data_IF_500066891477
#
_entry.id   IF_500066891477
#
_cell.length_a   1.000
_cell.length_b   1.000
_cell.length_c   1.000
_cell.angle_alpha   90.00
_cell.angle_beta   90.00
_cell.angle_gamma   90.00
#
_symmetry.space_group_name_H-M   'P 1'
#
loop_
_entity.id
_entity.type
_entity.pdbx_description
1 polymer ?
#
# COMPACT_ATOMS: atom_id res chain seq x y z
N UNK A 1 -5.52 -14.64 2.85
CA UNK A 1 -4.10 -13.79 1.80
C UNK A 1 -4.78 -13.38 0.74
N UNK A 2 -4.40 -12.26 0.71
CA UNK A 2 -5.11 -11.25 -0.87
C UNK A 2 -3.62 -11.34 -1.82
N UNK A 3 -3.95 -11.53 -2.77
CA UNK A 3 -2.59 -11.98 -3.77
C UNK A 3 -2.48 -10.31 -3.96
N UNK A 4 -1.65 -9.48 -4.07
CA UNK A 4 -0.83 -8.05 -4.28
C UNK A 4 -0.91 -8.01 -5.87
N UNK A 5 -1.07 -8.73 -6.66
CA UNK A 5 -1.26 -8.93 -8.21
C UNK A 5 -2.69 -8.52 -8.50
N UNK A 6 -3.50 -8.65 -7.21
CA UNK A 6 -4.89 -8.69 -8.18
C UNK A 6 -5.63 -7.34 -7.70
N UNK A 7 -6.09 -6.28 -8.86
CA UNK A 7 -6.28 -4.88 -9.08
C UNK A 7 -7.96 -4.79 -7.46
N UNK A 8 -8.33 -5.84 -7.48
CA UNK A 8 -9.59 -6.11 -6.64
C UNK A 8 -9.09 -5.80 -5.10
N UNK A 9 -7.88 -6.27 -4.76
CA UNK A 9 -7.11 -5.98 -3.05
C UNK A 9 -6.90 -4.23 -3.54
N UNK A 10 -6.07 -4.22 -3.91
CA UNK A 10 -5.72 -2.49 -4.07
C UNK A 10 -6.97 -1.74 -3.83
N UNK A 11 -8.07 -2.01 -4.58
CA UNK A 11 -9.68 -1.16 -4.74
C UNK A 11 -10.08 -1.58 -3.40
N UNK A 12 -10.14 -2.66 -2.68
CA UNK A 12 -10.69 -2.65 -1.20
C UNK A 12 -10.10 -2.68 -0.15
N UNK A 13 -9.07 -2.07 -0.53
CA UNK A 13 -7.98 -1.51 0.43
C UNK A 13 -7.74 0.36 0.39
N UNK A 14 -8.51 0.72 -1.10
CA UNK A 14 -7.85 2.27 -1.03
C UNK A 14 -8.65 2.75 -0.20
N UNK A 15 -8.41 4.14 0.91
CA UNK A 15 -9.15 4.80 1.57
C UNK A 15 -8.78 3.51 3.36
N UNK A 16 -8.51 2.56 3.38
CA UNK A 16 -7.74 1.55 4.77
C UNK A 16 -6.27 2.37 5.16
N UNK A 17 -6.03 1.44 6.52
CA UNK A 17 -4.85 1.42 6.95
C UNK A 17 -4.27 -0.07 6.39
N UNK A 18 -2.93 -0.34 5.56
CA UNK A 18 -2.72 -1.39 5.09
C UNK A 18 -1.11 -1.72 5.91
N UNK A 19 -0.79 -2.77 5.81
CA UNK A 19 0.74 -3.55 6.41
C UNK A 19 0.87 -3.63 4.74
N UNK A 20 2.23 -2.91 4.21
CA UNK A 20 2.73 -3.07 2.99
C UNK A 20 3.96 -3.45 3.18
N UNK A 21 4.15 -4.90 2.78
CA UNK A 21 5.93 -5.14 2.18
C UNK A 21 6.55 -5.35 1.13
N UNK A 22 7.30 -4.68 1.14
CA UNK A 22 8.38 -4.32 -0.21
C UNK A 22 9.11 -5.26 -0.50
N UNK A 23 9.60 -5.72 -1.60
CA UNK A 23 10.30 -6.69 -1.91
C UNK A 23 11.74 -6.64 -1.40
N UNK A 24 12.36 -5.44 -1.23
CA UNK A 24 13.71 -5.18 -1.03
C UNK A 24 13.80 -4.83 0.85
N UNK A 25 12.66 -4.46 1.39
CA UNK A 25 12.49 -4.03 2.91
C UNK A 25 12.12 -3.92 3.61
N UNK A 26 11.87 -3.39 4.55
CA UNK A 26 10.85 -3.89 5.53
C UNK A 26 9.57 -3.36 5.50
N UNK A 27 8.42 -4.23 6.23
CA UNK A 27 7.15 -4.11 5.59
C UNK A 27 7.24 -2.35 6.69
N UNK A 28 5.90 -1.92 5.93
CA UNK A 28 5.11 -0.42 6.86
C UNK A 28 3.87 -0.60 6.84
N UNK A 29 3.19 -0.26 7.66
CA UNK A 29 1.78 0.52 8.46
C UNK A 29 1.64 1.89 7.15
N UNK A 30 0.98 1.68 6.56
CA UNK A 30 0.58 3.19 6.05
C UNK A 30 -1.03 2.54 4.95
N UNK A 31 -1.49 4.17 4.94
CA UNK A 31 -2.76 4.30 4.51
C UNK A 31 -2.69 4.06 2.98
N UNK A 32 -3.21 3.42 2.29
CA UNK A 32 -3.61 3.08 1.14
C UNK A 32 -4.75 4.36 0.68
N UNK A 33 -3.41 5.45 0.24
CA UNK A 33 -4.39 6.59 0.04
C UNK A 33 -5.06 7.00 -1.17
N UNK A 34 -4.33 6.35 -2.70
CA UNK A 34 -5.03 6.10 -3.68
C UNK A 34 -4.26 4.49 -4.57
N UNK A 35 -5.31 3.74 -5.26
CA UNK A 35 -4.61 2.86 -6.53
C UNK A 35 -4.84 3.62 -7.77
N UNK A 36 -4.17 3.73 -8.91
CA UNK A 36 -4.27 3.80 -9.92
C UNK A 36 -4.21 2.37 -10.69
N UNK A 37 -5.30 1.91 -11.24
CA UNK A 37 -5.41 0.57 -12.12
C UNK A 37 -4.31 0.79 -13.53
N UNK A 38 -4.86 2.20 -14.18
CA UNK A 38 -4.38 2.25 -15.21
C UNK A 38 -2.71 2.33 -15.49
N UNK A 39 -2.01 3.16 -14.59
CA UNK A 39 -0.76 2.92 -14.31
C UNK A 39 -0.51 2.03 -13.20
N UNK A 40 -1.17 0.96 -12.79
CA UNK A 40 -0.41 -0.20 -11.87
C UNK A 40 -0.04 0.31 -10.60
N UNK A 41 -0.10 1.74 -10.38
CA UNK A 41 0.51 2.25 -9.50
C UNK A 41 -0.47 2.79 -8.17
N UNK A 42 0.53 2.71 -6.64
CA UNK A 42 -0.56 2.63 -5.49
C UNK A 42 -0.05 3.67 -4.83
N UNK A 43 -0.35 4.85 -4.25
CA UNK A 43 -0.21 5.81 -3.19
C UNK A 43 -0.24 5.35 -1.78
N UNK A 44 0.81 5.55 -0.82
CA UNK A 44 1.26 5.07 0.51
C UNK A 44 1.13 6.35 1.24
N UNK A 45 0.96 6.86 2.55
CA UNK A 45 0.88 7.76 2.95
C UNK A 45 0.92 7.30 4.60
N UNK A 46 2.23 7.51 5.61
CA UNK A 46 2.85 7.30 6.79
C UNK A 46 2.99 8.13 7.38
N UNK A 47 2.88 8.45 8.87
CA UNK A 47 3.43 9.93 10.05
C UNK A 47 4.66 8.86 10.37
N UNK A 48 5.97 9.77 10.48
CA UNK A 48 7.03 9.64 11.35
C UNK A 48 7.42 10.14 12.38
N UNK A 49 6.92 10.62 13.65
CA UNK A 49 6.70 11.66 14.31
C UNK A 49 5.94 12.96 13.89
N UNK A 50 6.12 14.27 13.99
CA UNK A 50 5.50 15.24 12.90
C UNK A 50 5.65 15.72 11.66
N UNK A 51 6.10 14.42 11.20
CA UNK A 51 6.34 14.37 9.76
C UNK A 51 5.44 13.25 9.00
N UNK A 52 4.55 14.30 7.60
CA UNK A 52 3.91 12.83 7.18
C UNK A 52 4.35 12.73 6.05
N UNK A 53 4.94 11.62 5.10
CA UNK A 53 5.12 10.79 4.02
C UNK A 53 3.95 10.07 2.75
N UNK A 54 4.42 10.82 2.09
CA UNK A 54 3.45 9.66 0.65
C UNK A 54 4.36 9.90 -0.06
N UNK A 55 4.27 8.59 -0.40
CA UNK A 55 5.12 7.85 -1.62
C UNK A 55 4.43 7.11 -3.04
N UNK A 56 4.59 6.87 -3.59
CA UNK A 56 3.61 6.45 -5.03
C UNK A 56 4.61 5.29 -5.51
N UNK A 57 4.43 3.94 -5.19
CA UNK A 57 4.76 2.90 -5.71
C UNK A 57 4.31 2.03 -6.94
N UNK A 58 5.12 2.03 -7.68
CA UNK A 58 4.25 0.41 -9.03
C UNK A 58 3.89 -0.57 -7.72
N UNK A 59 2.85 -1.35 -8.08
CA UNK A 59 2.09 -2.30 -7.56
C UNK A 59 3.17 -3.97 -7.65
N UNK A 60 3.36 -4.15 -8.60
CA UNK A 60 4.78 -4.63 -9.07
C UNK A 60 5.91 -4.67 -7.68
N UNK A 61 5.79 -3.42 -7.46
CA UNK A 61 7.53 -3.72 -6.75
C UNK A 61 7.00 -3.74 -4.83
N UNK A 62 5.56 -4.51 -4.90
CA UNK A 62 4.74 -4.72 -3.49
C UNK A 62 5.08 -6.10 -3.51
N UNK A 63 5.61 -6.87 -2.46
CA UNK A 63 5.93 -8.18 -2.21
C UNK A 63 4.75 -8.66 -1.70
N UNK A 64 3.88 -7.92 -0.57
CA UNK A 64 2.32 -8.55 0.17
C UNK A 64 1.70 -6.97 0.38
N UNK A 65 0.64 -7.18 0.79
CA UNK A 65 -0.15 -6.42 1.01
C UNK A 65 -1.41 -6.65 2.03
N UNK A 66 -1.69 -6.26 2.84
CA UNK A 66 -3.22 -6.73 4.07
C UNK A 66 -3.45 -5.73 4.49
N UNK A 67 -4.92 -5.77 5.03
CA UNK A 67 -5.89 -4.74 5.84
C UNK A 67 -4.99 -4.77 7.17
N UNK A 68 -4.63 -3.67 7.81
CA UNK A 68 -4.18 -3.63 9.09
C UNK A 68 -5.88 -4.13 10.05
N UNK A 69 -5.81 -5.32 11.14
CA UNK A 69 -7.14 -5.49 11.77
C UNK A 69 -7.63 -4.65 13.23
N UNK A 70 -6.91 -3.75 13.17
CA UNK A 70 -7.42 -2.49 14.40
C UNK A 70 -8.62 -2.16 14.52
#
# INVERSE_FOLDING_TARGET
MNDPKDPKTWKALTGKVAVVMFKDGPGKKALLSRYDEDLGTAAFSWSEGPRQFTCTFPVESVAQVFADPM
#
